data_IF_912835661887
#
_entry.id   IF_912835661887
#
_cell.length_a   1.000
_cell.length_b   1.000
_cell.length_c   1.000
_cell.angle_alpha   90.00
_cell.angle_beta   90.00
_cell.angle_gamma   90.00
#
_symmetry.space_group_name_H-M   'P 1'
#
loop_
_entity.id
_entity.type
_entity.pdbx_description
1 polymer ?
#
# COMPACT_ATOMS: atom_id res chain seq x y z
N UNK A 1 -13.20 6.55 -3.76
CA UNK A 1 -12.25 5.89 -3.34
C UNK A 1 -11.51 5.05 -3.41
N UNK A 2 -10.32 4.79 -3.17
CA UNK A 2 -9.59 3.60 -4.22
C UNK A 2 -9.78 2.22 -3.94
N UNK A 3 -9.03 1.76 -4.86
CA UNK A 3 -9.07 0.01 -4.62
C UNK A 3 -8.93 -0.82 -3.21
N UNK A 4 -7.68 -0.15 -2.94
CA UNK A 4 -7.72 -1.20 -1.37
C UNK A 4 -8.83 -1.11 -0.40
N UNK A 5 -9.44 0.28 -0.03
CA UNK A 5 -10.30 0.55 0.27
C UNK A 5 -11.77 0.05 0.46
N UNK A 6 -11.29 -0.44 -0.93
CA UNK A 6 -12.69 -1.41 -1.22
C UNK A 6 -12.97 -3.04 -1.16
N UNK A 7 -11.31 -2.96 -1.10
CA UNK A 7 -10.71 -4.65 -1.16
C UNK A 7 -10.67 -5.17 0.45
N UNK A 8 -10.57 -4.28 1.08
CA UNK A 8 -10.04 -4.23 2.34
C UNK A 8 -11.14 -4.21 3.31
N UNK A 9 -11.43 -5.29 4.52
CA UNK A 9 -12.88 -4.35 5.34
C UNK A 9 -12.36 -3.02 5.95
N UNK A 10 -13.65 -2.15 5.29
CA UNK A 10 -12.98 -1.00 6.77
C UNK A 10 -14.49 -0.30 6.83
N UNK A 11 -14.50 -0.24 8.21
CA UNK A 11 -15.97 0.53 8.55
C UNK A 11 -16.31 1.56 8.39
N UNK A 12 -17.18 2.19 7.74
CA UNK A 12 -17.50 2.77 7.36
C UNK A 12 -17.50 4.74 8.16
N UNK A 13 -16.73 5.86 7.53
CA UNK A 13 -15.99 6.78 8.55
C UNK A 13 -14.59 6.48 8.98
N UNK A 14 -14.11 4.74 8.25
CA UNK A 14 -12.56 5.02 8.69
C UNK A 14 -12.06 5.86 7.75
N UNK A 15 -10.92 6.40 8.09
CA UNK A 15 -10.08 7.31 7.61
C UNK A 15 -8.34 7.00 7.65
N UNK A 16 -7.51 7.39 6.73
CA UNK A 16 -6.11 7.16 6.38
C UNK A 16 -5.36 8.50 7.05
N UNK A 17 -4.56 8.48 8.12
CA UNK A 17 -4.05 9.29 8.78
C UNK A 17 -1.81 9.21 8.59
N UNK A 18 -1.90 8.32 7.67
CA UNK A 18 -0.10 7.75 7.43
C UNK A 18 -0.12 7.09 5.96
N UNK A 19 0.96 7.39 5.25
CA UNK A 19 1.22 6.41 4.14
C UNK A 19 2.74 6.28 4.40
N UNK A 20 3.38 5.80 3.71
CA UNK A 20 4.71 5.93 3.50
C UNK A 20 4.86 4.24 2.31
N UNK A 21 6.02 4.38 2.35
CA UNK A 21 6.93 3.26 1.38
C UNK A 21 8.21 2.76 2.02
N UNK A 22 8.97 1.96 1.44
CA UNK A 22 10.13 1.50 2.40
C UNK A 22 11.16 1.97 1.14
N UNK A 23 10.89 1.98 -0.31
CA UNK A 23 11.98 2.73 -0.69
C UNK A 23 12.83 1.39 -1.44
N UNK A 24 12.34 0.43 -1.61
CA UNK A 24 12.85 -0.67 -1.79
C UNK A 24 12.59 -1.25 -3.26
N UNK A 25 13.72 -0.80 -4.16
CA UNK A 25 13.73 -1.43 -5.30
C UNK A 25 13.98 -2.97 -5.62
N UNK A 26 12.63 -3.55 -5.65
CA UNK A 26 13.17 -5.07 -6.01
C UNK A 26 13.72 -5.75 -7.92
N UNK A 27 14.65 -6.29 -7.60
CA UNK A 27 15.08 -6.62 -8.93
C UNK A 27 13.77 -7.45 -9.57
N UNK A 28 14.20 -7.50 -11.11
CA UNK A 28 12.95 -8.19 -12.35
C UNK A 28 12.83 -9.59 -11.54
N UNK A 29 12.00 -10.13 -11.79
CA UNK A 29 11.17 -11.75 -11.58
C UNK A 29 10.11 -11.63 -11.03
N UNK A 30 9.65 -13.16 -11.00
CA UNK A 30 8.29 -13.14 -10.72
C UNK A 30 8.35 -12.94 -9.50
N UNK A 31 7.13 -11.89 -8.93
CA UNK A 31 6.93 -11.47 -7.57
C UNK A 31 6.07 -11.99 -7.15
N UNK A 32 5.76 -11.90 -5.67
CA UNK A 32 4.49 -12.16 -4.97
C UNK A 32 4.00 -11.15 -3.99
N UNK A 33 2.87 -10.49 -3.84
CA UNK A 33 2.26 -9.19 -3.18
C UNK A 33 1.27 -9.92 -2.17
N UNK A 34 1.47 -9.79 -0.66
CA UNK A 34 0.63 -9.71 0.21
C UNK A 34 0.47 -8.10 0.78
N UNK A 35 -0.58 -7.75 0.70
CA UNK A 35 -1.42 -6.81 1.58
C UNK A 35 -2.05 -7.23 2.67
N UNK A 36 -2.17 -6.73 4.38
CA UNK A 36 -2.42 -7.16 5.24
C UNK A 36 -3.05 -6.21 6.15
N UNK A 37 -4.41 -5.92 6.21
CA UNK A 37 -4.85 -5.27 7.18
C UNK A 37 -4.78 -5.90 8.79
N UNK A 38 -3.89 -5.08 9.53
CA UNK A 38 -3.98 -5.51 11.15
C UNK A 38 -4.88 -4.35 11.70
N UNK A 39 -6.11 -4.99 12.25
CA UNK A 39 -6.42 -3.97 13.86
C UNK A 39 -5.17 -4.00 14.80
N UNK A 40 -5.21 -2.96 15.41
CA UNK A 40 -4.38 -2.71 16.51
C UNK A 40 -5.17 -1.95 17.57
N UNK A 41 -4.22 -2.21 19.04
CA UNK A 41 -5.07 -2.44 19.99
C UNK A 41 -5.52 -0.79 20.30
N UNK A 42 -7.20 -0.57 21.51
CA UNK A 42 -7.18 1.03 21.36
C UNK A 42 -6.36 2.06 21.76
N UNK A 43 -5.24 1.80 22.54
CA UNK A 43 -4.67 2.21 22.96
C UNK A 43 -3.07 2.73 22.43
N UNK A 44 -2.83 1.71 20.63
CA UNK A 44 -2.09 1.87 20.06
C UNK A 44 -1.93 3.29 19.17
N UNK A 45 -0.65 3.55 18.89
CA UNK A 45 -0.30 4.49 17.73
C UNK A 45 0.01 3.96 16.40
N UNK A 46 -0.72 4.14 15.19
CA UNK A 46 -0.81 3.72 14.18
C UNK A 46 0.77 3.82 13.48
N UNK A 47 1.49 4.76 13.79
CA UNK A 47 2.44 4.84 13.05
C UNK A 47 4.14 4.55 14.09
N UNK A 48 3.87 4.42 15.10
CA UNK A 48 4.64 3.10 15.47
C UNK A 48 4.19 1.80 15.72
N UNK A 49 2.97 1.79 15.75
CA UNK A 49 3.09 0.22 15.38
C UNK A 49 3.34 -0.27 14.04
N UNK A 50 2.97 0.90 13.04
CA UNK A 50 3.54 0.20 11.61
C UNK A 50 5.23 -0.09 11.52
N UNK A 51 5.63 1.13 11.79
CA UNK A 51 7.25 1.02 12.09
C UNK A 51 7.64 0.12 12.76
N UNK A 52 6.71 -0.71 14.25
CA UNK A 52 7.58 -2.05 14.77
C UNK A 52 7.18 -2.80 13.79
N UNK A 53 5.87 -3.39 13.23
CA UNK A 53 5.67 -4.37 12.56
C UNK A 53 6.30 -4.61 11.22
N UNK A 54 7.16 -3.43 10.44
CA UNK A 54 7.54 -3.53 9.44
C UNK A 54 9.05 -3.78 9.71
N UNK A 55 9.77 -2.83 10.62
CA UNK A 55 10.80 -3.50 11.20
C UNK A 55 11.45 -5.18 11.40
N UNK A 56 9.94 -5.88 11.45
CA UNK A 56 10.26 -7.30 11.84
C UNK A 56 10.01 -7.85 10.24
N UNK A 57 9.36 -7.30 9.56
CA UNK A 57 9.07 -7.85 7.77
C UNK A 57 10.04 -7.80 7.27
N UNK A 58 10.75 -9.21 6.83
CA UNK A 58 11.89 -9.45 5.88
C UNK A 58 11.50 -9.24 4.18
N UNK A 59 10.56 -9.14 4.02
CA UNK A 59 9.93 -8.33 2.44
C UNK A 59 9.18 -7.43 2.83
N UNK A 60 9.28 -6.14 3.80
CA UNK A 60 8.09 -4.89 3.72
C UNK A 60 8.68 -4.02 2.88
N UNK A 61 7.40 -3.59 2.08
CA UNK A 61 7.60 -2.85 0.93
C UNK A 61 6.73 -1.03 1.25
N UNK A 62 6.24 -1.40 2.20
CA UNK A 62 5.31 -0.08 2.45
C UNK A 62 4.17 0.47 3.30
N UNK A 63 3.00 0.96 3.40
CA UNK A 63 1.61 0.86 3.81
C UNK A 63 1.26 1.83 4.16
N UNK A 64 -0.09 1.59 4.54
CA UNK A 64 -0.68 2.99 5.30
C UNK A 64 -1.36 2.60 6.53
N UNK A 65 -2.25 3.87 7.19
CA UNK A 65 -2.29 3.81 8.69
C UNK A 65 -3.52 4.49 8.80
N UNK A 66 -4.48 4.19 9.88
CA UNK A 66 -5.44 5.05 9.98
C UNK A 66 -6.34 4.89 11.43
N UNK A 67 -7.27 5.12 11.87
CA UNK A 67 -8.26 5.28 12.46
C UNK A 67 -9.82 4.85 11.80
N UNK A 68 -10.36 3.82 12.89
CA UNK A 68 -11.84 3.74 12.65
C UNK A 68 -12.57 4.93 12.86
N UNK A 69 -13.87 4.72 12.88
CA UNK A 69 -14.93 5.24 13.45
C UNK A 69 -15.05 6.07 14.83
N UNK A 70 -14.70 4.93 15.50
CA UNK A 70 -14.55 4.69 16.70
C UNK A 70 -13.13 4.83 17.33
N UNK A 71 -12.19 5.95 16.93
CA UNK A 71 -11.18 5.76 17.17
C UNK A 71 -9.84 4.87 17.08
N UNK A 72 -10.97 3.55 17.20
CA UNK A 72 -10.18 2.61 16.72
C UNK A 72 -8.47 2.14 15.52
N UNK A 73 -7.25 2.48 16.44
CA UNK A 73 -6.12 2.16 15.53
C UNK A 73 -6.27 1.03 14.03
N UNK A 74 -5.68 1.43 13.26
CA UNK A 74 -5.55 0.15 11.94
C UNK A 74 -4.24 0.51 11.40
N UNK A 75 -3.92 -0.77 10.77
CA UNK A 75 -2.54 -0.21 9.11
C UNK A 75 -2.41 -1.54 8.51
N UNK A 76 -2.25 -1.15 7.30
CA UNK A 76 -2.16 -2.06 6.20
C UNK A 76 -0.36 -1.91 5.73
N UNK A 77 -0.22 -3.29 6.06
CA UNK A 77 1.24 -3.89 5.85
C UNK A 77 0.82 -4.08 4.33
N UNK A 78 2.31 -3.68 3.46
CA UNK A 78 2.41 -4.44 2.15
C UNK A 78 3.87 -5.09 2.06
N UNK A 79 3.59 -6.13 1.49
CA UNK A 79 5.26 -7.49 1.52
C UNK A 79 4.87 -7.14 0.16
N UNK A 80 6.31 -7.47 -0.90
CA UNK A 80 6.14 -7.89 -2.12
C UNK A 80 7.89 -8.92 -1.14
N UNK A 81 7.42 -9.99 -2.44
CA UNK A 81 8.44 -11.29 -1.75
C UNK A 81 8.79 -11.74 -3.57
N UNK A 82 10.36 -11.91 -4.17
CA UNK A 82 10.42 -13.28 -4.66
C UNK A 82 9.27 -14.54 -4.80
N UNK A 83 8.67 -15.18 -5.76
CA UNK A 83 7.66 -15.98 -6.11
C UNK A 83 8.55 -17.30 -5.22
N UNK A 84 10.04 -17.31 -5.91
CA UNK A 84 11.05 -18.49 -5.21
C UNK A 84 11.31 -18.40 -3.90
N UNK A 85 10.80 -17.20 -2.55
CA UNK A 85 10.94 -17.21 -1.58
C UNK A 85 10.56 -18.62 -0.81
N UNK A 86 9.17 -19.18 -1.15
CA UNK A 86 8.77 -19.99 -0.35
C UNK A 86 9.46 -20.81 -0.46
N UNK A 87 10.14 -21.35 -1.63
CA UNK A 87 11.08 -22.97 -2.07
C UNK A 87 12.29 -23.24 -0.99
N UNK A 88 12.66 -21.47 -0.73
CA UNK A 88 14.11 -21.65 0.31
C UNK A 88 14.09 -22.06 1.78
N UNK A 89 11.97 -22.00 2.34
CA UNK A 89 11.95 -22.66 3.47
C UNK A 89 10.94 -23.53 3.32
N UNK A 90 10.88 -24.47 2.26
CA UNK A 90 9.93 -25.68 2.24
C UNK A 90 8.67 -25.13 2.23
N UNK A 91 8.25 -24.15 1.86
CA UNK A 91 6.62 -23.82 2.38
C UNK A 91 5.88 -24.19 1.20
N UNK A 92 4.47 -24.57 0.86
CA UNK A 92 3.86 -24.83 0.08
C UNK A 92 2.69 -23.73 -0.67
N UNK A 93 2.64 -22.32 -0.34
CA UNK A 93 2.70 -21.27 -0.69
C UNK A 93 3.57 -20.40 -0.74
N UNK A 94 3.36 -19.48 -1.91
CA UNK A 94 4.77 -18.47 -2.38
C UNK A 94 4.34 -17.23 -1.20
N UNK A 95 3.17 -17.05 -0.72
CA UNK A 95 2.61 -15.78 0.39
C UNK A 95 3.05 -16.13 1.93
N UNK A 96 3.17 -17.80 2.02
CA UNK A 96 3.87 -18.02 3.59
C UNK A 96 4.87 -17.41 3.92
N UNK A 97 6.41 -17.08 3.58
CA UNK A 97 7.01 -16.22 4.20
C UNK A 97 6.59 -14.93 4.71
N UNK A 98 6.02 -14.05 4.24
CA UNK A 98 5.39 -12.37 3.88
C UNK A 98 4.04 -12.71 5.34
N UNK A 99 3.60 -13.27 5.53
CA UNK A 99 2.10 -13.98 6.21
C UNK A 99 2.84 -15.05 7.81
N UNK A 100 3.65 -15.63 7.50
CA UNK A 100 4.84 -16.16 9.28
C UNK A 100 5.37 -14.92 8.90
N UNK A 101 5.85 -14.14 8.72
CA UNK A 101 6.75 -13.34 9.32
C UNK A 101 6.17 -12.06 10.17
N UNK A 102 4.70 -11.86 9.60
CA UNK A 102 3.65 -10.84 10.01
C UNK A 102 3.24 -11.24 11.40
N UNK A 103 2.97 -12.64 11.27
CA UNK A 103 2.28 -13.34 12.64
C UNK A 103 3.19 -13.74 13.35
N UNK A 104 4.43 -13.86 13.19
CA UNK A 104 5.55 -13.67 13.97
C UNK A 104 5.85 -12.09 14.96
N UNK A 105 5.76 -11.53 13.76
CA UNK A 105 5.65 -9.83 14.20
C UNK A 105 4.67 -9.40 15.48
N UNK A 106 3.87 -10.16 15.42
CA UNK A 106 2.28 -9.73 15.47
C UNK A 106 2.35 -10.70 17.64
N UNK A 107 3.00 -11.83 17.25
CA UNK A 107 3.16 -12.33 18.67
C UNK A 107 3.67 -11.61 19.30
N UNK A 108 4.52 -10.82 19.26
CA UNK A 108 5.13 -9.12 19.91
C UNK A 108 4.28 -8.35 20.51
N UNK A 109 2.99 -8.15 19.39
CA UNK A 109 1.99 -7.36 19.98
C UNK A 109 0.77 -8.30 20.00
N UNK A 110 0.40 -8.70 21.32
CA UNK A 110 -1.20 -9.21 21.51
C UNK A 110 -2.42 -8.42 21.63
N UNK A 111 -2.39 -7.50 21.43
CA UNK A 111 -3.14 -6.53 21.27
C UNK A 111 -3.59 -6.34 19.73
N UNK A 112 -2.79 -6.62 19.24
CA UNK A 112 -2.61 -6.69 17.34
C UNK A 112 -3.12 -8.00 16.73
N UNK A 113 -4.37 -7.99 15.72
CA UNK A 113 -4.46 -9.17 14.80
C UNK A 113 -4.27 -8.85 13.48
N UNK A 114 -4.42 -10.09 12.59
CA UNK A 114 -4.81 -9.58 11.08
C UNK A 114 -6.53 -9.73 11.09
N UNK A 115 -6.72 -8.75 10.44
CA UNK A 115 -8.14 -9.10 10.60
C UNK A 115 -8.38 -9.36 8.65
N UNK A 116 -7.86 -8.88 7.67
CA UNK A 116 -7.30 -9.44 6.57
C UNK A 116 -6.48 -9.69 5.20
N UNK A 117 -6.48 -10.54 4.72
CA UNK A 117 -4.99 -10.26 3.90
C UNK A 117 -5.91 -10.95 2.43
N UNK A 118 -4.79 -10.25 1.19
CA UNK A 118 -5.00 -9.87 -0.36
C UNK A 118 -3.61 -10.20 -0.45
N UNK A 119 -3.65 -12.02 -0.91
CA UNK A 119 -2.41 -12.67 -1.56
C UNK A 119 -2.65 -12.24 -3.66
N UNK A 120 -1.66 -11.22 -4.09
CA UNK A 120 -1.86 -11.01 -5.40
C UNK A 120 -0.43 -11.68 -6.23
N UNK A 121 -0.58 -12.76 -7.15
CA UNK A 121 0.26 -12.53 -8.22
C UNK A 121 0.30 -11.45 -9.02
N UNK A 122 1.45 -10.95 -10.03
CA UNK A 122 1.78 -10.37 -11.09
C UNK A 122 0.52 -10.12 -12.27
N UNK A 123 -0.11 -11.29 -12.40
CA UNK A 123 -1.14 -11.16 -13.18
C UNK A 123 -2.48 -10.54 -13.22
N UNK A 124 -3.01 -10.87 -11.36
CA UNK A 124 -3.62 -10.37 -10.49
C UNK A 124 -3.82 -8.93 -10.60
N UNK A 125 -2.34 -8.43 -10.25
CA UNK A 125 -2.11 -6.81 -10.74
C UNK A 125 -2.49 -5.67 -11.72
N UNK A 126 -2.20 -6.79 -13.10
CA UNK A 126 -2.47 -6.11 -13.61
C UNK A 126 -3.98 -5.93 -13.80
N UNK A 127 -4.66 -6.65 -13.13
CA UNK A 127 -5.95 -7.30 -13.20
C UNK A 127 -6.79 -5.80 -12.59
N UNK A 128 -6.09 -5.67 -11.38
CA UNK A 128 -6.56 -4.32 -10.43
C UNK A 128 -6.78 -3.19 -10.99
N UNK A 129 -6.14 -2.45 -11.92
CA UNK A 129 -5.86 -1.32 -12.73
C UNK A 129 -6.52 -1.03 -13.74
N UNK A 130 -6.93 -2.54 -14.53
CA UNK A 130 -7.95 -3.01 -15.78
C UNK A 130 -9.37 -2.72 -14.79
N UNK A 131 -9.73 -3.24 -13.91
CA UNK A 131 -11.02 -2.89 -12.99
C UNK A 131 -11.29 -1.44 -12.45
N UNK A 132 -10.15 -0.33 -12.51
CA UNK A 132 -10.67 1.13 -12.85
C UNK A 132 -10.14 1.91 -13.74
N UNK A 133 -10.59 0.54 -15.00
CA UNK A 133 -10.34 1.32 -16.45
C UNK A 133 -8.77 2.05 -16.90
N UNK A 134 -8.46 1.58 -16.32
CA UNK A 134 -6.53 2.88 -16.44
C UNK A 134 -6.04 1.61 -18.09
N UNK A 135 -5.93 2.33 -19.11
CA UNK A 135 -5.39 2.12 -20.42
C UNK A 135 -4.27 1.19 -20.40
N UNK A 136 -4.09 0.42 -20.74
CA UNK A 136 -2.49 -0.79 -20.61
C UNK A 136 -1.60 -0.13 -20.85
N UNK A 137 -1.44 0.91 -21.74
CA UNK A 137 -0.63 1.61 -22.57
C UNK A 137 0.23 2.38 -21.46
N UNK A 138 -0.85 2.73 -20.15
CA UNK A 138 -0.46 3.95 -19.08
C UNK A 138 0.80 2.87 -18.08
N UNK A 139 0.50 1.63 -18.31
CA UNK A 139 1.19 0.80 -17.61
C UNK A 139 2.35 -0.24 -18.09
N UNK A 140 2.93 0.25 -19.42
CA UNK A 140 3.74 -0.22 -19.88
C UNK A 140 5.49 -0.27 -19.04
N UNK A 141 6.04 -1.30 -19.03
CA UNK A 141 7.23 -0.94 -18.25
C UNK A 141 7.00 -0.86 -16.46
N UNK A 142 5.50 -0.95 -16.31
CA UNK A 142 5.33 -0.88 -14.88
C UNK A 142 6.10 -1.79 -14.45
N UNK A 143 7.16 -1.58 -13.11
CA UNK A 143 7.74 -2.73 -12.36
C UNK A 143 6.09 -3.14 -10.90
N UNK A 144 6.50 -4.20 -10.75
CA UNK A 144 5.18 -4.72 -9.81
C UNK A 144 5.34 -3.44 -8.49
N UNK A 145 6.78 -2.92 -8.20
CA UNK A 145 6.90 -2.02 -7.06
C UNK A 145 6.06 -0.45 -7.32
N UNK A 146 6.17 -0.39 -8.52
CA UNK A 146 5.20 0.52 -9.35
C UNK A 146 3.76 0.39 -9.00
N UNK A 147 3.24 -0.61 -9.94
CA UNK A 147 1.97 -0.64 -9.64
C UNK A 147 1.78 -0.83 -7.85
N UNK A 148 2.14 -1.42 -7.56
CA UNK A 148 2.04 -1.44 -6.24
C UNK A 148 2.08 -0.21 -5.23
N UNK A 149 3.12 1.00 -5.63
CA UNK A 149 3.11 2.32 -4.87
C UNK A 149 1.73 3.09 -5.71
N UNK A 150 1.67 2.76 -7.36
CA UNK A 150 0.14 3.44 -7.58
C UNK A 150 -0.93 3.28 -7.24
N UNK A 151 -1.42 1.94 -6.74
CA UNK A 151 -2.24 1.26 -5.58
C UNK A 151 -2.40 2.35 -3.87
N UNK A 152 -0.84 1.90 -3.85
CA UNK A 152 -1.19 3.34 -2.38
C UNK A 152 -1.15 4.67 -2.72
N UNK A 153 -0.76 5.29 -3.42
CA UNK A 153 -0.75 6.59 -4.17
C UNK A 153 -2.48 6.57 -4.84
N UNK A 154 -3.16 6.09 -5.00
CA UNK A 154 -4.70 6.20 -5.06
C UNK A 154 -5.22 6.15 -3.76
N UNK A 155 -4.89 5.66 -2.99
CA UNK A 155 -5.35 5.56 -1.06
C UNK A 155 -5.36 7.47 -0.83
N UNK A 156 -4.54 7.88 -1.12
CA UNK A 156 -4.04 9.20 -0.87
C UNK A 156 -5.49 10.85 -2.21
N UNK A 157 -6.30 9.76 -2.41
CA UNK A 157 -7.36 10.47 -2.89
C UNK A 157 -7.16 11.07 -4.75
N UNK A 158 -6.38 10.58 -5.04
CA UNK A 158 -5.95 10.82 -6.39
C UNK A 158 -6.11 9.64 -7.52
N UNK A 159 -6.69 9.91 -8.84
CA UNK A 159 -7.41 8.34 -9.01
C UNK A 159 -6.36 7.43 -9.80
N UNK A 160 -6.44 6.14 -10.56
CA UNK A 160 -5.24 5.55 -10.79
C UNK A 160 -4.50 5.88 -12.16
N UNK A 161 -5.74 6.22 -13.02
CA UNK A 161 -5.32 6.67 -14.58
C UNK A 161 -4.85 8.41 -14.23
N UNK A 162 -4.94 8.57 -13.11
CA UNK A 162 -4.47 10.14 -12.97
C UNK A 162 -2.46 9.89 -12.97
N UNK A 163 -2.45 9.10 -11.56
CA UNK A 163 -1.18 8.57 -11.34
C UNK A 163 -0.44 7.92 -12.51
N UNK A 164 -1.15 6.88 -13.04
CA UNK A 164 -0.49 6.03 -14.43
C UNK A 164 0.26 7.65 -15.87
N UNK A 165 -0.82 8.22 -15.83
CA UNK A 165 -0.54 9.46 -16.99
C UNK A 165 0.78 10.48 -16.31
N UNK A 166 0.72 10.14 -14.95
CA UNK A 166 2.00 11.74 -14.65
C UNK A 166 3.19 10.98 -14.45
N UNK A 167 3.48 9.34 -14.58
CA UNK A 167 3.96 8.68 -14.83
C UNK A 167 5.24 8.67 -16.15
N UNK A 168 4.68 9.23 -17.32
CA UNK A 168 4.53 9.68 -18.49
C UNK A 168 6.08 10.82 -18.01
N UNK A 169 5.56 11.99 -17.60
CA UNK A 169 5.92 13.08 -17.10
C UNK A 169 6.74 13.46 -15.96
N UNK A 170 6.56 12.12 -14.82
CA UNK A 170 7.80 12.30 -14.15
C UNK A 170 6.66 13.33 -12.48
N UNK A 171 5.56 13.72 -13.04
CA UNK A 171 4.78 14.54 -12.20
C UNK A 171 3.24 14.22 -11.93
N UNK A 172 2.89 14.05 -10.86
CA UNK A 172 1.25 13.73 -10.79
C UNK A 172 0.94 15.03 -10.85
N UNK A 173 0.78 15.88 -10.94
CA UNK A 173 0.11 17.21 -10.82
C UNK A 173 0.47 18.19 -11.58
N UNK A 174 1.23 18.49 -13.35
CA UNK A 174 1.57 19.05 -14.01
C UNK A 174 1.20 20.55 -13.95
N UNK A 175 0.40 20.42 -13.99
CA UNK A 175 -0.94 21.46 -14.16
C UNK A 175 -1.29 22.51 -12.90
N UNK A 176 -0.83 22.39 -11.94
CA UNK A 176 -0.82 22.21 -9.81
C UNK A 176 0.63 22.96 -9.55
N UNK A 177 0.48 24.02 -9.32
CA UNK A 177 2.08 24.92 -8.39
C UNK A 177 2.03 23.59 -7.06
N UNK A 178 3.22 23.14 -7.17
CA UNK A 178 3.65 22.30 -5.97
C UNK A 178 5.29 22.20 -6.10
N UNK A 179 6.10 22.06 -5.03
CA UNK A 179 7.18 21.40 -5.24
C UNK A 179 7.47 20.06 -5.73
N UNK A 180 7.75 20.22 -7.11
CA UNK A 180 7.73 18.40 -7.69
C UNK A 180 8.74 17.82 -7.26
N UNK A 181 8.89 16.57 -6.61
CA UNK A 181 9.40 15.79 -6.67
C UNK A 181 10.47 15.10 -7.89
N UNK A 182 10.10 15.13 -9.05
CA UNK A 182 10.08 14.60 -9.93
C UNK A 182 10.09 13.16 -9.96
N UNK A 183 9.10 12.72 -9.19
CA UNK A 183 8.72 11.31 -9.21
C UNK A 183 7.16 11.23 -8.70
N UNK A 184 6.00 10.64 -9.55
CA UNK A 184 4.86 10.75 -9.35
C UNK A 184 4.31 10.20 -8.05
N UNK A 185 5.00 9.30 -7.31
CA UNK A 185 4.32 8.57 -6.25
C UNK A 185 4.96 9.83 -5.24
N UNK A 186 5.82 10.22 -5.53
CA UNK A 186 6.42 11.03 -3.85
C UNK A 186 5.78 12.63 -4.16
N UNK A 187 5.26 12.76 -5.36
CA UNK A 187 4.47 13.89 -5.16
C UNK A 187 3.07 13.75 -4.78
N UNK A 188 2.80 12.73 -4.88
CA UNK A 188 1.01 12.41 -3.99
C UNK A 188 1.39 12.08 -2.56
N UNK A 189 1.89 11.63 -2.30
CA UNK A 189 2.69 11.52 -0.33
C UNK A 189 2.71 12.57 -0.20
N UNK A 190 3.41 13.63 -0.94
CA UNK A 190 4.12 14.56 -0.67
C UNK A 190 2.89 15.60 -0.14
N UNK A 191 1.78 16.19 -1.33
CA UNK A 191 0.80 17.13 -1.30
C UNK A 191 -0.11 16.47 -0.34
N UNK A 192 -0.63 14.85 -0.07
CA UNK A 192 -1.57 14.22 0.57
C UNK A 192 -0.95 14.95 1.62
N UNK A 193 0.34 14.59 2.70
CA UNK A 193 0.45 15.01 3.78
C UNK A 193 0.90 16.18 4.41
N UNK A 194 0.26 17.21 3.52
CA UNK A 194 -0.22 18.55 3.58
C UNK A 194 -1.61 18.67 3.40
N UNK A 195 -2.35 17.96 3.18
CA UNK A 195 -3.87 17.57 3.64
C UNK A 195 -4.33 18.45 2.21
N UNK A 196 -3.74 18.57 1.02
CA UNK A 196 -4.04 19.49 0.13
C UNK A 196 -4.96 19.03 -0.99
N UNK A 197 -5.07 17.19 -0.78
CA UNK A 197 -5.20 16.14 -1.55
C UNK A 197 -6.96 15.99 -1.53
N UNK A 198 -7.28 16.14 0.09
CA UNK A 198 -8.77 16.11 0.83
C UNK A 198 -9.38 16.68 0.09
N UNK A 199 -10.64 16.08 -0.34
CA UNK A 199 -11.82 16.57 -0.61
C UNK A 199 -12.21 17.98 0.11
N UNK A 200 -11.88 19.04 -0.21
CA UNK A 200 -13.21 19.93 0.13
C UNK A 200 -14.21 19.40 1.04
N UNK A 201 -14.41 19.88 1.92
CA UNK A 201 -15.78 19.57 2.86
C UNK A 201 -16.31 21.00 2.25
N UNK A 202 -17.65 20.52 1.80
CA UNK A 202 -18.61 21.62 1.27
C UNK A 202 -18.59 22.11 2.67
N UNK A 203 -18.05 23.28 2.71
CA UNK A 203 -18.63 24.22 3.75
C UNK A 203 -20.22 25.27 3.57
#
# INVERSE_FOLDING_TARGET
MGYLFNALPFEEGSRMTGIWDAGVNWEAGDLCVCITKVVLGRGQDGVVESGFLGAHLPYHFGGFHGVGPDGSPWTVMVQVAPAGAAERVGAASPFWPMIDGLDRALRLNPEAWIEASIEIDDSQLLGMYDLQSVAPELLVDWTVGESIRGLLAECCNVPLEQIAAGRLTQCAFPDRPHECQHDVFSDVFALWATMALNPEEEA
#
